data_IF_305646337669
#
_entry.id   IF_305646337669
#
_cell.length_a   1.000
_cell.length_b   1.000
_cell.length_c   1.000
_cell.angle_alpha   90.00
_cell.angle_beta   90.00
_cell.angle_gamma   90.00
#
_symmetry.space_group_name_H-M   'P 1'
#
loop_
_entity.id
_entity.type
_entity.pdbx_description
1 polymer ?
#
# COMPACT_ATOMS: atom_id res chain seq x y z
N UNK A 1 45.07 52.60 21.06
CA UNK A 1 45.80 51.70 21.83
C UNK A 1 45.08 50.55 22.71
N UNK A 2 45.48 49.79 22.49
CA UNK A 2 44.72 48.92 23.15
C UNK A 2 43.90 48.49 25.08
N UNK A 3 43.13 48.06 25.06
CA UNK A 3 42.88 46.31 25.61
C UNK A 3 41.34 46.71 25.94
N UNK A 4 40.65 45.47 25.44
CA UNK A 4 40.84 44.01 26.26
C UNK A 4 39.22 43.73 26.86
N UNK A 5 38.63 42.65 26.78
CA UNK A 5 37.33 42.23 27.91
C UNK A 5 35.90 41.92 27.07
N UNK A 6 35.83 40.46 26.84
CA UNK A 6 34.58 39.77 26.28
C UNK A 6 34.13 39.28 27.77
N UNK A 7 32.54 40.10 27.95
CA UNK A 7 31.60 38.49 28.60
C UNK A 7 30.72 38.95 27.82
N UNK A 8 29.98 37.88 27.28
CA UNK A 8 28.81 37.74 26.84
C UNK A 8 27.97 36.56 27.75
N UNK A 9 26.41 37.27 27.97
CA UNK A 9 25.20 36.81 28.76
C UNK A 9 24.55 35.81 28.09
N UNK A 10 24.49 34.66 28.13
CA UNK A 10 23.59 33.76 27.33
C UNK A 10 22.24 33.53 28.48
N UNK A 11 21.02 33.98 27.88
CA UNK A 11 19.60 33.59 28.62
C UNK A 11 19.25 32.10 28.48
N UNK A 12 19.47 31.26 29.47
CA UNK A 12 19.37 29.48 29.24
C UNK A 12 17.56 29.78 30.07
N UNK A 13 16.74 28.82 29.03
CA UNK A 13 15.66 28.83 29.04
C UNK A 13 15.55 26.97 29.09
N UNK A 14 14.81 26.78 30.24
CA UNK A 14 14.79 24.66 31.16
C UNK A 14 13.55 23.95 30.08
N UNK A 15 15.17 22.76 30.44
CA UNK A 15 13.95 21.16 29.40
C UNK A 15 13.52 20.77 30.60
N UNK A 16 12.95 20.11 30.73
CA UNK A 16 12.53 18.54 31.55
C UNK A 16 13.29 17.25 31.70
N UNK A 17 13.30 16.65 32.44
CA UNK A 17 14.48 15.53 32.63
C UNK A 17 14.36 14.63 32.15
N UNK A 18 15.82 13.91 31.67
CA UNK A 18 16.09 12.49 30.72
C UNK A 18 15.86 11.43 32.19
N UNK A 19 15.24 10.17 31.89
CA UNK A 19 15.25 9.33 32.51
C UNK A 19 16.29 8.55 32.44
N UNK A 20 17.39 8.50 33.52
CA UNK A 20 18.63 7.53 33.32
C UNK A 20 18.26 6.38 34.02
N UNK A 21 18.49 5.24 33.28
CA UNK A 21 18.44 3.96 34.06
C UNK A 21 20.12 3.16 33.66
N UNK A 22 20.90 2.94 34.43
CA UNK A 22 21.98 2.43 34.63
C UNK A 22 22.41 1.00 33.62
N UNK A 23 23.54 1.30 32.72
CA UNK A 23 24.02 0.30 32.24
C UNK A 23 25.12 -0.28 32.95
N UNK A 24 24.84 -1.79 33.29
CA UNK A 24 26.28 -2.79 34.12
C UNK A 24 26.79 -3.54 32.39
N UNK A 25 28.71 -3.01 32.29
CA UNK A 25 28.77 -3.71 32.11
C UNK A 25 29.40 -5.21 32.48
N UNK A 26 28.97 -5.85 32.02
CA UNK A 26 29.86 -6.98 31.77
C UNK A 26 30.78 -7.73 30.60
N UNK A 27 31.85 -7.75 30.86
CA UNK A 27 32.88 -8.02 29.29
C UNK A 27 33.13 -9.76 29.39
N UNK A 28 32.97 -10.64 28.68
CA UNK A 28 33.86 -11.62 28.44
C UNK A 28 33.79 -12.50 26.80
N UNK A 29 35.28 -12.82 26.94
CA UNK A 29 35.79 -13.45 25.75
C UNK A 29 34.77 -14.53 25.00
N UNK A 30 35.14 -14.67 23.63
CA UNK A 30 34.44 -15.51 22.66
C UNK A 30 35.40 -16.67 23.06
N UNK A 31 35.24 -17.98 23.40
CA UNK A 31 36.02 -18.98 22.68
C UNK A 31 34.77 -20.31 22.38
N UNK A 32 34.89 -20.97 21.77
CA UNK A 32 34.64 -22.08 20.72
C UNK A 32 34.23 -23.23 21.94
N UNK A 33 32.59 -23.71 21.31
CA UNK A 33 32.83 -25.74 21.54
C UNK A 33 31.08 -26.05 21.37
N UNK A 34 31.62 -26.84 19.91
CA UNK A 34 30.89 -27.96 19.88
C UNK A 34 30.21 -28.79 20.60
N UNK A 35 28.95 -29.33 21.02
CA UNK A 35 28.29 -30.03 20.14
C UNK A 35 26.47 -30.69 20.73
N UNK A 36 25.85 -31.35 19.93
CA UNK A 36 24.40 -30.96 19.31
C UNK A 36 23.64 -31.50 20.71
N UNK A 37 22.39 -31.18 20.31
CA UNK A 37 20.80 -31.89 20.51
C UNK A 37 19.71 -31.20 20.70
N UNK A 38 18.77 -31.19 19.65
CA UNK A 38 17.04 -31.18 19.81
C UNK A 38 16.93 -30.77 18.16
N UNK A 39 16.83 -31.91 17.32
CA UNK A 39 16.44 -31.86 16.11
C UNK A 39 14.72 -32.31 16.11
N UNK A 40 13.89 -31.14 15.45
CA UNK A 40 12.63 -30.99 15.37
C UNK A 40 12.30 -32.45 14.04
N UNK A 41 11.79 -33.32 13.97
CA UNK A 41 11.32 -34.62 13.34
C UNK A 41 11.21 -33.95 11.85
N UNK A 42 11.57 -34.55 11.43
CA UNK A 42 10.77 -34.43 9.60
C UNK A 42 9.69 -35.99 9.55
N UNK A 43 8.70 -36.17 9.12
CA UNK A 43 7.78 -37.09 8.98
C UNK A 43 8.09 -37.66 7.26
N UNK A 44 9.23 -38.54 7.44
CA UNK A 44 9.19 -39.28 6.48
C UNK A 44 8.40 -40.12 5.89
N UNK A 45 7.53 -40.68 4.95
CA UNK A 45 7.16 -41.94 4.49
C UNK A 45 7.92 -43.17 4.68
N UNK A 46 7.29 -44.34 5.10
CA UNK A 46 7.51 -45.02 5.27
C UNK A 46 6.60 -46.58 3.96
N UNK A 47 7.64 -47.36 3.30
CA UNK A 47 7.22 -47.63 2.63
C UNK A 47 6.99 -49.20 3.48
N UNK A 48 5.89 -49.91 3.76
CA UNK A 48 6.18 -51.44 4.22
C UNK A 48 6.30 -52.77 3.09
N UNK A 49 7.22 -53.18 3.35
CA UNK A 49 7.37 -54.61 2.31
C UNK A 49 6.21 -55.83 3.17
N UNK A 50 6.01 -56.24 2.43
CA UNK A 50 4.83 -57.80 2.63
C UNK A 50 5.09 -58.73 3.67
N UNK A 51 4.04 -59.57 4.06
CA UNK A 51 3.69 -60.46 4.43
C UNK A 51 2.70 -60.14 5.60
N UNK A 52 1.45 -61.12 5.22
CA UNK A 52 1.03 -61.63 6.17
C UNK A 52 -0.78 -61.45 5.83
N UNK A 53 -1.82 -62.08 5.46
CA UNK A 53 -3.17 -61.75 5.31
C UNK A 53 -3.83 -61.56 6.57
N UNK A 54 -5.03 -60.01 6.43
CA UNK A 54 -6.49 -60.29 6.27
C UNK A 54 -6.67 -58.85 6.08
N UNK A 55 -8.00 -58.70 5.60
CA UNK A 55 -8.50 -57.78 5.30
C UNK A 55 -9.73 -57.34 6.91
N UNK A 56 -10.01 -56.64 7.10
CA UNK A 56 -11.49 -55.59 6.62
C UNK A 56 -11.77 -54.37 6.10
N UNK A 57 -12.55 -53.89 4.97
CA UNK A 57 -12.57 -52.94 4.55
C UNK A 57 -13.12 -51.67 5.73
N UNK A 58 -12.47 -50.80 5.37
CA UNK A 58 -12.65 -48.98 6.13
C UNK A 58 -13.23 -48.33 5.04
N UNK A 59 -14.17 -47.41 5.31
CA UNK A 59 -15.23 -46.59 4.42
C UNK A 59 -14.08 -45.11 3.90
N UNK A 60 -13.93 -45.14 2.66
CA UNK A 60 -13.47 -43.88 1.89
C UNK A 60 -13.67 -43.02 2.73
N UNK A 61 -13.34 -42.06 3.48
CA UNK A 61 -13.51 -40.72 3.43
C UNK A 61 -12.56 -39.54 2.78
N UNK A 62 -12.78 -39.57 1.43
CA UNK A 62 -12.27 -38.64 0.60
C UNK A 62 -12.98 -36.93 1.21
N UNK A 63 -11.84 -36.57 2.17
CA UNK A 63 -11.91 -35.05 2.49
C UNK A 63 -11.04 -33.94 1.14
N UNK A 64 -11.51 -33.80 0.55
CA UNK A 64 -10.89 -32.63 -0.33
C UNK A 64 -11.14 -32.05 1.06
N UNK A 65 -9.86 -31.45 0.91
CA UNK A 65 -8.90 -30.44 1.85
C UNK A 65 -8.44 -29.50 0.98
N UNK A 66 -9.38 -28.86 0.10
CA UNK A 66 -8.98 -27.01 -0.01
C UNK A 66 -8.71 -26.47 1.20
N UNK A 67 -7.36 -26.09 1.26
CA UNK A 67 -7.02 -25.75 2.03
C UNK A 67 -7.94 -24.19 2.67
N UNK A 68 -8.94 -23.82 3.83
CA UNK A 68 -9.48 -22.51 3.94
C UNK A 68 -8.70 -21.27 3.80
N UNK A 69 -9.29 -20.43 3.14
CA UNK A 69 -8.14 -19.54 2.63
C UNK A 69 -8.28 -18.45 4.47
N UNK A 70 -6.75 -18.33 4.50
CA UNK A 70 -6.22 -17.90 5.87
C UNK A 70 -6.93 -16.56 5.60
N UNK A 71 -7.76 -15.68 5.00
CA UNK A 71 -7.99 -14.74 5.55
C UNK A 71 -9.48 -15.04 5.17
N UNK A 72 -10.53 -14.65 5.04
CA UNK A 72 -11.69 -14.91 5.00
C UNK A 72 -12.41 -13.30 4.33
N UNK A 73 -11.85 -12.22 4.52
CA UNK A 73 -12.52 -11.26 4.28
C UNK A 73 -12.76 -10.85 2.69
N UNK A 74 -13.96 -10.68 2.10
CA UNK A 74 -13.85 -9.99 0.62
C UNK A 74 -12.88 -8.79 0.65
N UNK A 75 -13.03 -7.80 1.71
CA UNK A 75 -12.14 -7.01 1.67
C UNK A 75 -10.61 -6.66 1.96
N UNK A 76 -10.30 -8.31 1.87
CA UNK A 76 -8.44 -8.17 2.03
C UNK A 76 -7.50 -7.67 0.69
N UNK A 77 -6.79 -6.85 1.09
CA UNK A 77 -6.04 -6.05 0.39
C UNK A 77 -4.54 -6.92 0.18
N UNK A 78 -4.42 -7.54 -1.12
CA UNK A 78 -2.95 -7.80 -1.59
C UNK A 78 -2.23 -6.90 -1.74
N UNK A 79 -0.75 -6.55 -1.28
CA UNK A 79 0.36 -6.00 -1.97
C UNK A 79 1.31 -6.64 -2.17
N UNK A 80 2.00 -5.64 -3.38
CA UNK A 80 2.86 -6.12 -4.14
C UNK A 80 4.39 -5.05 -3.64
N UNK A 81 5.02 -5.84 -2.93
CA UNK A 81 6.15 -5.11 -1.70
C UNK A 81 7.46 -5.41 -3.03
N UNK A 82 8.55 -4.58 -2.30
CA UNK A 82 10.05 -5.53 -2.87
C UNK A 82 10.36 -4.84 -3.65
N UNK A 83 9.80 -4.04 -4.73
CA UNK A 83 9.86 -3.02 -6.03
C UNK A 83 11.45 -2.17 -5.16
N UNK A 84 10.36 -1.14 -4.04
CA UNK A 84 10.89 -0.56 -2.82
C UNK A 84 10.72 -1.05 -1.66
N UNK A 85 11.71 -1.40 -0.89
CA UNK A 85 10.68 -1.79 0.86
C UNK A 85 10.88 -1.06 1.24
N UNK A 86 10.99 0.43 1.42
CA UNK A 86 11.04 1.56 2.15
C UNK A 86 9.50 2.01 1.70
N UNK A 87 9.61 2.22 0.41
CA UNK A 87 7.80 2.34 -0.10
C UNK A 87 6.75 1.14 0.20
N UNK A 88 6.97 0.17 0.13
CA UNK A 88 6.16 -0.27 0.89
C UNK A 88 6.31 -0.24 2.26
N UNK A 89 6.98 -0.12 3.09
CA UNK A 89 7.02 0.01 4.52
C UNK A 89 6.06 1.39 4.47
N UNK A 90 6.34 2.61 3.97
CA UNK A 90 5.83 3.64 4.04
C UNK A 90 4.55 3.69 3.69
N UNK A 91 4.00 2.82 2.84
CA UNK A 91 2.46 2.23 2.28
C UNK A 91 1.95 1.68 3.68
N UNK A 92 2.80 0.88 3.76
CA UNK A 92 1.65 0.28 5.29
C UNK A 92 1.69 1.19 6.27
N UNK A 93 2.64 1.62 6.82
CA UNK A 93 2.42 2.67 7.78
C UNK A 93 1.21 3.47 7.27
N UNK A 94 1.24 4.38 6.63
CA UNK A 94 -0.37 5.29 5.84
C UNK A 94 -1.09 4.12 5.79
N UNK A 95 -1.46 2.88 5.22
CA UNK A 95 -2.51 2.26 5.17
C UNK A 95 -3.25 2.11 6.29
N UNK A 96 -2.31 1.50 7.75
CA UNK A 96 -2.52 1.84 9.20
C UNK A 96 -2.95 2.99 9.83
N UNK A 97 -2.22 4.10 9.82
CA UNK A 97 -2.87 5.19 10.17
C UNK A 97 -4.01 5.99 9.78
N UNK A 98 -4.24 5.37 8.37
CA UNK A 98 -5.20 6.30 7.93
C UNK A 98 -6.44 5.79 7.89
N UNK A 99 -6.39 4.09 7.70
CA UNK A 99 -7.66 2.96 8.57
C UNK A 99 -8.06 3.28 9.91
N UNK A 100 -6.97 3.57 10.96
CA UNK A 100 -7.28 3.76 12.54
C UNK A 100 -8.24 5.34 12.45
N UNK A 101 -7.59 6.19 11.84
CA UNK A 101 -8.40 7.40 12.10
C UNK A 101 -10.01 7.67 12.16
N UNK A 102 -10.80 6.71 11.51
CA UNK A 102 -12.29 6.20 11.22
C UNK A 102 -12.46 6.30 12.77
N UNK A 103 -11.52 5.43 13.52
CA UNK A 103 -12.03 4.11 14.56
C UNK A 103 -12.68 2.75 14.26
N UNK A 104 -12.68 2.67 13.18
CA UNK A 104 -12.70 1.36 12.34
C UNK A 104 -11.58 0.19 12.79
N UNK A 105 -11.03 -1.20 12.81
CA UNK A 105 -10.32 -1.69 12.56
C UNK A 105 -9.49 -1.58 11.47
N UNK A 106 -8.09 -1.78 11.65
CA UNK A 106 -7.38 -2.14 10.35
C UNK A 106 -7.94 -2.69 9.50
N UNK A 107 -7.72 -2.73 8.19
CA UNK A 107 -8.38 -3.40 6.65
C UNK A 107 -7.24 -4.70 6.58
N UNK A 108 -8.11 -5.89 6.95
CA UNK A 108 -7.04 -7.24 6.29
C UNK A 108 -5.75 -7.21 5.01
N UNK A 109 -4.59 -7.38 5.39
CA UNK A 109 -4.01 -7.23 4.11
C UNK A 109 -2.56 -8.10 3.58
N UNK A 110 -2.42 -8.51 3.23
CA UNK A 110 -1.19 -9.65 2.47
C UNK A 110 -0.53 -8.76 1.93
N UNK A 111 0.90 -9.25 2.50
CA UNK A 111 2.12 -8.13 1.85
C UNK A 111 3.17 -9.16 1.30
N UNK A 112 3.72 -9.63 -0.40
CA UNK A 112 4.10 -10.17 -0.45
C UNK A 112 5.61 -9.27 -0.64
N UNK A 113 6.55 -9.18 0.15
CA UNK A 113 7.92 -7.94 -0.46
C UNK A 113 9.19 -9.23 -0.09
N UNK A 114 9.86 -9.32 -1.22
CA UNK A 114 10.82 -9.95 -1.83
C UNK A 114 11.97 -8.78 -2.08
N UNK A 115 13.45 -8.41 -1.61
CA UNK A 115 14.30 -7.19 -2.03
C UNK A 115 14.62 -8.09 -2.79
N UNK A 116 14.81 -9.34 -3.06
CA UNK A 116 15.52 -9.69 -4.05
C UNK A 116 15.23 -9.34 -5.66
N UNK A 117 13.93 -8.70 -5.80
CA UNK A 117 13.81 -7.90 -6.91
C UNK A 117 14.32 -6.43 -7.22
N UNK A 118 14.76 -6.10 -6.17
CA UNK A 118 15.55 -4.31 -5.98
C UNK A 118 16.72 -4.59 -6.42
N UNK A 119 17.43 -5.67 -6.23
CA UNK A 119 18.79 -5.93 -7.00
C UNK A 119 19.15 -6.01 -8.32
N UNK A 120 17.55 -6.29 -8.86
CA UNK A 120 17.32 -6.49 -10.50
C UNK A 120 16.89 -5.34 -10.98
N UNK A 121 16.68 -4.20 -10.26
CA UNK A 121 16.09 -2.91 -10.59
C UNK A 121 17.73 -2.07 -10.80
N UNK A 122 17.18 -0.88 -11.33
CA UNK A 122 18.65 -0.03 -11.49
C UNK A 122 18.00 1.25 -10.37
N UNK A 123 17.71 0.64 -8.98
CA UNK A 123 17.21 1.61 -8.06
C UNK A 123 18.47 2.48 -7.94
N UNK A 124 19.92 2.58 -8.11
CA UNK A 124 20.61 3.86 -8.02
C UNK A 124 20.22 4.41 -9.57
N UNK A 125 20.07 5.50 -9.48
CA UNK A 125 20.65 6.90 -10.37
C UNK A 125 21.99 6.58 -10.92
N UNK A 126 21.93 6.37 -12.24
CA UNK A 126 23.46 6.56 -12.77
C UNK A 126 23.68 8.11 -12.48
N UNK A 127 24.98 8.01 -11.79
CA UNK A 127 25.88 9.48 -11.38
C UNK A 127 25.28 10.00 -12.74
N UNK A 128 25.33 11.39 -13.03
CA UNK A 128 25.10 12.66 -13.96
C UNK A 128 26.49 12.69 -14.76
N UNK A 129 27.21 12.04 -14.29
CA UNK A 129 28.82 11.65 -14.98
C UNK A 129 28.89 10.56 -15.60
N UNK A 130 27.93 10.28 -16.73
CA UNK A 130 29.29 9.71 -18.06
C UNK A 130 29.90 8.62 -17.59
N UNK A 131 29.04 7.50 -17.15
CA UNK A 131 29.65 6.17 -17.43
C UNK A 131 28.28 5.11 -17.24
N UNK A 132 27.34 5.01 -18.16
CA UNK A 132 26.62 3.95 -18.62
C UNK A 132 26.70 2.56 -18.36
N UNK A 133 26.62 2.22 -16.92
CA UNK A 133 26.15 1.00 -16.61
C UNK A 133 25.24 0.82 -17.05
N UNK A 134 24.71 0.31 -18.21
CA UNK A 134 23.34 -0.70 -18.62
C UNK A 134 23.66 -1.99 -18.31
N UNK A 135 22.96 -1.72 -17.00
CA UNK A 135 22.33 -3.15 -16.53
C UNK A 135 21.22 -3.02 -17.44
N UNK A 136 21.45 -4.24 -18.22
CA UNK A 136 19.90 -4.66 -19.22
C UNK A 136 19.31 -5.24 -18.01
N UNK A 137 18.03 -4.15 -17.94
CA UNK A 137 16.89 -4.55 -17.09
C UNK A 137 16.73 -5.77 -17.81
N UNK A 138 16.53 -7.01 -16.66
CA UNK A 138 15.69 -8.21 -17.38
C UNK A 138 14.66 -7.91 -17.42
N UNK A 139 14.09 -6.98 -18.04
CA UNK A 139 12.20 -6.90 -17.97
C UNK A 139 11.49 -7.94 -17.55
N UNK A 140 11.48 -9.21 -18.61
CA UNK A 140 11.16 -10.30 -18.50
C UNK A 140 10.89 -10.86 -17.73
N UNK A 141 12.09 -11.18 -16.73
CA UNK A 141 12.14 -11.75 -15.29
C UNK A 141 11.60 -11.28 -14.50
N UNK A 142 11.85 -9.82 -14.24
CA UNK A 142 10.73 -8.34 -13.76
C UNK A 142 9.84 -8.82 -13.39
N UNK A 143 8.89 -8.50 -14.23
CA UNK A 143 7.28 -8.90 -14.89
C UNK A 143 7.33 -10.62 -14.32
N UNK A 144 7.80 -11.55 -15.23
CA UNK A 144 7.45 -12.89 -14.06
C UNK A 144 7.20 -13.15 -12.37
N UNK A 145 8.58 -12.44 -11.53
CA UNK A 145 8.08 -12.26 -10.79
C UNK A 145 7.58 -11.69 -10.24
N UNK A 146 7.02 -10.45 -10.21
CA UNK A 146 5.88 -9.50 -9.85
C UNK A 146 4.44 -10.22 -10.12
N UNK A 147 3.98 -11.16 -11.47
CA UNK A 147 3.48 -12.06 -11.52
C UNK A 147 2.93 -12.87 -10.55
N UNK A 148 4.11 -13.33 -10.38
CA UNK A 148 3.89 -14.53 -9.66
C UNK A 148 3.56 -14.04 -8.04
N UNK A 149 4.11 -12.78 -7.25
CA UNK A 149 3.60 -12.27 -6.78
C UNK A 149 2.16 -11.91 -6.57
N UNK A 150 1.77 -11.37 -7.99
CA UNK A 150 0.14 -11.18 -7.73
C UNK A 150 -0.73 -12.41 -7.68
N UNK A 151 -0.11 -13.73 -8.52
CA UNK A 151 -0.70 -14.88 -8.08
C UNK A 151 -1.15 -15.73 -7.15
N UNK A 152 0.27 -15.33 -6.39
CA UNK A 152 0.37 -15.58 -4.39
C UNK A 152 -0.68 -14.97 -3.85
N UNK A 153 -0.90 -13.66 -4.23
CA UNK A 153 -2.27 -13.00 -3.33
C UNK A 153 -3.28 -13.06 -3.94
N UNK A 154 -3.45 -12.99 -5.01
CA UNK A 154 -4.97 -13.51 -5.19
C UNK A 154 -5.11 -14.80 -4.88
N UNK A 155 -4.37 -16.00 -4.64
CA UNK A 155 -4.97 -17.29 -4.52
C UNK A 155 -4.89 -17.04 -2.39
N UNK A 156 -3.75 -15.99 -2.17
CA UNK A 156 -3.88 -15.64 -0.23
C UNK A 156 -5.25 -15.31 -0.18
N UNK A 157 -6.43 -14.59 -0.95
CA UNK A 157 -7.62 -14.47 -0.52
C UNK A 157 -7.95 -12.81 -1.07
N UNK A 158 -6.69 -12.21 -1.31
CA UNK A 158 -6.41 -10.81 -2.12
C UNK A 158 -8.04 -10.65 -2.75
N UNK A 159 -8.81 -9.89 -2.03
CA UNK A 159 -10.04 -9.16 -3.47
C UNK A 159 -9.88 -7.76 -4.04
N UNK A 160 -7.86 -7.24 -3.78
CA UNK A 160 -7.54 -6.03 -4.30
C UNK A 160 -6.45 -6.06 -4.37
N UNK A 161 -5.75 -5.84 -5.54
CA UNK A 161 -4.12 -5.96 -5.61
C UNK A 161 -3.71 -4.01 -5.88
N UNK A 162 -2.23 -4.21 -5.02
CA UNK A 162 -1.85 -2.65 -5.26
C UNK A 162 -0.47 -2.85 -5.45
N UNK A 163 0.10 -2.09 -5.79
CA UNK A 163 1.49 -1.72 -5.83
C UNK A 163 2.15 -0.44 -5.52
N UNK A 164 2.85 -0.58 -4.47
CA UNK A 164 3.39 1.05 -3.64
C UNK A 164 4.94 1.29 -4.15
N UNK A 165 4.69 1.69 -4.84
CA UNK A 165 6.50 2.01 -5.81
C UNK A 165 5.92 2.80 -7.13
N UNK A 166 6.67 4.28 -6.97
CA UNK A 166 6.95 5.00 -8.57
C UNK A 166 7.09 4.04 -9.74
N UNK A 167 8.78 3.28 -9.61
CA UNK A 167 9.20 2.88 -10.82
C UNK A 167 8.36 1.59 -10.89
N UNK A 168 7.52 1.17 -10.21
CA UNK A 168 6.15 -0.39 -11.16
C UNK A 168 5.45 0.15 -11.90
N UNK A 169 5.04 1.10 -11.86
CA UNK A 169 4.22 1.49 -13.36
C UNK A 169 4.43 0.98 -14.67
N UNK A 170 6.16 1.06 -15.14
CA UNK A 170 6.78 0.66 -16.02
C UNK A 170 6.21 -1.28 -16.28
N UNK A 171 5.75 -1.68 -15.40
CA UNK A 171 5.53 -3.34 -15.65
C UNK A 171 3.88 -3.62 -15.20
N UNK A 172 3.01 -2.27 -14.73
CA UNK A 172 2.05 -2.25 -14.34
C UNK A 172 1.32 -2.96 -15.05
N UNK A 173 1.02 -2.44 -16.82
CA UNK A 173 -0.01 -3.21 -17.52
C UNK A 173 0.42 -4.58 -17.92
N UNK A 174 1.45 -4.97 -18.02
CA UNK A 174 2.06 -6.68 -18.26
C UNK A 174 1.59 -7.62 -17.00
N UNK A 175 2.15 -6.69 -15.79
CA UNK A 175 1.69 -7.67 -14.29
C UNK A 175 0.23 -7.91 -14.17
N UNK A 176 -0.47 -6.63 -14.38
CA UNK A 176 -2.01 -6.61 -14.06
C UNK A 176 -2.92 -7.80 -15.60
N UNK A 177 -2.12 -7.77 -16.43
CA UNK A 177 -2.46 -8.99 -17.46
C UNK A 177 -3.30 -10.16 -16.66
N UNK A 178 -4.58 -11.04 -16.89
CA UNK A 178 -5.28 -11.92 -16.11
C UNK A 178 -5.14 -11.67 -15.14
N UNK A 179 -5.10 -10.65 -14.06
CA UNK A 179 -5.51 -10.22 -12.96
C UNK A 179 -7.18 -10.65 -12.64
N UNK A 180 -7.48 -11.08 -11.43
CA UNK A 180 -9.08 -11.59 -10.88
C UNK A 180 -9.68 -10.86 -10.44
N UNK A 181 -8.76 -9.78 -10.15
CA UNK A 181 -9.45 -9.01 -8.71
C UNK A 181 -8.49 -7.52 -9.41
N UNK A 182 -9.27 -6.47 -9.04
CA UNK A 182 -8.87 -5.10 -9.28
C UNK A 182 -7.53 -4.93 -8.93
N UNK A 183 -7.28 -4.18 -9.75
CA UNK A 183 -5.41 -3.66 -9.56
C UNK A 183 -5.63 -2.23 -9.44
N UNK A 184 -5.54 -1.43 -8.25
CA UNK A 184 -5.15 -0.16 -7.98
C UNK A 184 -3.91 0.47 -8.46
N UNK A 185 -4.48 1.63 -9.20
CA UNK A 185 -3.17 1.91 -10.22
C UNK A 185 -2.76 3.31 -9.63
N UNK A 186 -1.81 3.89 -8.70
CA UNK A 186 -1.67 5.00 -8.52
C UNK A 186 -1.26 6.16 -9.21
N UNK A 187 -0.90 6.55 -10.48
CA UNK A 187 -1.69 6.91 -11.11
C UNK A 187 -2.84 7.28 -11.54
N UNK A 188 -3.54 6.46 -11.61
CA UNK A 188 -5.24 6.46 -11.98
C UNK A 188 -6.10 7.38 -10.88
N UNK A 189 -5.15 6.67 -9.61
CA UNK A 189 -6.00 6.95 -8.32
C UNK A 189 -6.03 8.47 -8.10
N UNK A 190 -4.81 8.92 -8.52
CA UNK A 190 -4.02 10.73 -8.20
C UNK A 190 -5.27 11.44 -8.95
N UNK A 191 -5.43 10.89 -10.50
CA UNK A 191 -5.63 11.22 -11.72
C UNK A 191 -7.57 11.77 -10.94
N UNK A 192 -8.48 10.71 -10.56
CA UNK A 192 -9.22 10.63 -10.06
C UNK A 192 -9.17 11.61 -8.45
N UNK A 193 -8.67 11.37 -8.10
CA UNK A 193 -8.67 12.21 -6.29
C UNK A 193 -8.21 13.88 -7.13
N UNK A 194 -7.49 14.42 -8.25
CA UNK A 194 -7.82 15.82 -8.84
C UNK A 194 -8.95 15.81 -9.40
N UNK A 195 -9.99 15.23 -9.96
CA UNK A 195 -10.79 15.38 -10.43
C UNK A 195 -11.86 15.65 -10.08
N UNK A 196 -11.82 14.97 -8.48
CA UNK A 196 -12.69 14.72 -7.25
C UNK A 196 -12.80 16.73 -6.59
N UNK A 197 -11.73 17.05 -6.78
CA UNK A 197 -11.20 17.97 -5.94
C UNK A 197 -11.63 19.67 -6.66
N UNK A 198 -12.24 19.09 -8.00
CA UNK A 198 -12.78 20.08 -8.87
C UNK A 198 -12.18 21.66 -8.69
N UNK A 199 -10.80 21.52 -8.93
CA UNK A 199 -9.65 22.28 -9.21
C UNK A 199 -10.07 23.65 -10.09
N UNK A 200 -10.14 25.20 -10.12
CA UNK A 200 -10.35 26.31 -10.69
C UNK A 200 -8.91 26.48 -11.53
N UNK A 201 -8.59 27.08 -12.80
CA UNK A 201 -7.48 27.13 -13.21
C UNK A 201 -7.50 28.79 -12.47
N UNK A 202 -5.91 28.61 -12.50
CA UNK A 202 -5.14 30.24 -11.94
C UNK A 202 -5.30 31.25 -12.83
N UNK A 203 -4.94 30.78 -14.36
CA UNK A 203 -5.07 31.71 -15.31
C UNK A 203 -6.27 31.86 -16.32
N UNK A 204 -6.93 32.62 -16.37
CA UNK A 204 -7.86 32.55 -17.77
C UNK A 204 -7.93 31.80 -18.60
N UNK A 205 -8.73 31.04 -19.23
CA UNK A 205 -8.56 30.46 -20.75
C UNK A 205 -7.67 29.62 -21.14
N UNK A 206 -6.98 28.70 -19.16
CA UNK A 206 -6.43 27.90 -19.73
C UNK A 206 -7.02 26.62 -18.53
N UNK A 207 -6.57 25.31 -19.00
CA UNK A 207 -6.22 24.39 -18.16
C UNK A 207 -5.80 24.02 -16.74
N UNK A 208 -6.51 23.27 -16.10
CA UNK A 208 -5.90 23.21 -14.05
C UNK A 208 -4.37 22.98 -15.09
N UNK A 209 -3.53 23.28 -13.84
CA UNK A 209 -2.30 22.91 -14.21
C UNK A 209 -1.41 21.69 -13.04
N UNK A 210 -1.07 21.04 -13.52
CA UNK A 210 -0.43 20.20 -12.22
C UNK A 210 0.83 19.78 -12.39
N UNK A 211 1.93 20.26 -11.16
CA UNK A 211 3.51 20.20 -11.05
C UNK A 211 3.39 18.74 -10.92
N UNK A 212 4.52 18.03 -11.18
CA UNK A 212 4.84 16.90 -10.89
C UNK A 212 6.47 17.25 -10.75
N UNK A 213 6.62 16.92 -9.98
CA UNK A 213 7.92 16.72 -9.07
C UNK A 213 8.52 15.19 -8.89
N UNK A 214 9.46 14.86 -9.63
CA UNK A 214 10.43 13.37 -10.02
C UNK A 214 11.77 13.54 -9.95
N UNK A 215 12.43 12.81 -9.11
CA UNK A 215 13.61 12.58 -9.41
C UNK A 215 14.52 11.63 -10.76
N UNK A 216 13.16 11.72 -11.37
CA UNK A 216 13.67 10.71 -13.03
C UNK A 216 13.07 11.32 -13.65
N UNK A 217 12.85 12.68 -14.07
CA UNK A 217 12.07 13.21 -15.05
C UNK A 217 12.00 13.06 -16.43
N UNK A 218 12.77 11.86 -17.02
CA UNK A 218 12.00 11.28 -18.42
C UNK A 218 10.81 10.18 -18.57
N UNK A 219 11.36 9.51 -17.10
CA UNK A 219 10.26 8.32 -17.53
C UNK A 219 8.82 7.82 -16.48
N UNK A 220 9.57 8.75 -15.50
CA UNK A 220 8.16 9.18 -14.27
C UNK A 220 7.41 10.05 -14.96
N UNK A 221 7.61 11.45 -15.35
CA UNK A 221 7.22 12.40 -16.27
C UNK A 221 5.97 11.64 -17.01
N UNK A 222 5.94 11.27 -18.09
CA UNK A 222 5.28 10.17 -19.56
C UNK A 222 4.21 9.40 -18.55
N UNK A 223 4.37 8.67 -17.50
CA UNK A 223 3.52 8.49 -16.75
C UNK A 223 2.71 9.07 -16.06
N UNK A 224 2.66 9.89 -15.51
CA UNK A 224 1.75 10.98 -14.41
C UNK A 224 0.93 11.92 -16.11
N UNK A 225 1.61 12.53 -16.85
CA UNK A 225 1.16 12.59 -18.13
C UNK A 225 0.49 12.35 -18.76
N UNK A 226 0.34 11.15 -19.30
CA UNK A 226 -0.67 10.27 -19.92
C UNK A 226 -1.92 10.62 -19.40
N UNK A 227 -2.11 9.89 -17.63
CA UNK A 227 -2.84 9.96 -16.76
C UNK A 227 -3.55 11.18 -16.21
N UNK A 228 -2.96 12.10 -16.18
CA UNK A 228 -3.15 13.80 -16.31
C UNK A 228 -4.11 14.13 -17.00
N UNK A 229 -3.54 14.36 -18.38
CA UNK A 229 -3.97 14.86 -19.40
C UNK A 229 -5.46 14.13 -19.95
N UNK A 230 -5.31 12.92 -20.00
CA UNK A 230 -6.57 11.97 -19.95
C UNK A 230 -7.45 12.77 -19.00
N UNK A 231 -7.74 13.47 -18.04
CA UNK A 231 -8.63 13.70 -16.78
C UNK A 231 -8.29 15.61 -17.80
N UNK A 232 -7.66 16.05 -18.44
CA UNK A 232 -7.85 17.51 -18.99
C UNK A 232 -6.91 18.39 -18.28
N UNK A 233 -6.19 17.83 -17.64
CA UNK A 233 -5.33 18.56 -16.72
C UNK A 233 -3.92 18.73 -17.33
N UNK A 234 -3.25 20.00 -17.46
CA UNK A 234 -2.19 20.43 -18.22
C UNK A 234 -0.99 20.16 -17.09
N UNK A 235 0.13 19.48 -17.36
CA UNK A 235 1.29 18.55 -16.87
C UNK A 235 2.49 19.89 -16.69
N UNK A 236 2.75 20.45 -15.68
CA UNK A 236 4.41 20.96 -15.43
C UNK A 236 5.44 20.32 -15.02
N UNK A 237 6.26 20.49 -15.64
CA UNK A 237 7.56 19.78 -14.88
C UNK A 237 8.36 20.50 -14.91
N UNK A 238 9.34 20.66 -13.57
CA UNK A 238 10.39 21.41 -13.35
C UNK A 238 11.65 21.80 -14.35
N UNK A 239 12.06 22.72 -14.88
CA UNK A 239 12.87 23.26 -15.82
C UNK A 239 14.54 22.06 -16.10
N UNK A 240 15.08 22.42 -16.21
CA UNK A 240 16.38 21.41 -16.58
C UNK A 240 17.31 21.86 -15.14
N UNK A 241 17.38 23.25 -14.82
CA UNK A 241 17.95 24.25 -13.86
C UNK A 241 17.49 23.73 -12.59
N UNK A 242 16.66 23.79 -11.85
CA UNK A 242 15.74 23.47 -10.79
C UNK A 242 15.66 21.60 -10.61
N UNK A 243 15.91 21.09 -11.72
CA UNK A 243 16.13 20.09 -11.50
C UNK A 243 17.48 19.15 -11.80
N UNK A 244 18.60 19.83 -11.87
CA UNK A 244 19.87 19.70 -11.76
C UNK A 244 20.49 20.15 -10.37
N UNK A 245 20.18 21.45 -10.40
CA UNK A 245 20.68 22.30 -9.10
C UNK A 245 19.49 22.61 -8.09
N UNK A 246 18.49 21.81 -7.83
CA UNK A 246 17.59 21.72 -6.76
C UNK A 246 17.34 20.51 -6.15
N UNK A 247 16.35 19.65 -7.31
CA UNK A 247 15.63 18.21 -6.86
C UNK A 247 16.91 17.40 -6.82
N UNK A 248 17.72 16.93 -7.93
CA UNK A 248 19.52 16.21 -7.47
C UNK A 248 19.75 16.19 -6.09
N UNK A 249 20.48 17.94 -5.96
CA UNK A 249 20.89 18.24 -4.61
C UNK A 249 20.10 17.57 -3.36
N UNK A 250 18.43 17.97 -3.43
CA UNK A 250 17.82 17.55 -2.37
C UNK A 250 17.74 15.62 -2.46
N UNK A 251 17.89 14.80 -3.14
CA UNK A 251 17.53 13.50 -3.02
C UNK A 251 19.55 12.93 -2.46
N UNK A 252 20.43 13.59 -2.70
CA UNK A 252 21.99 13.31 -2.43
C UNK A 252 21.85 14.37 -0.91
N UNK A 253 21.05 15.07 -0.46
CA UNK A 253 21.22 15.37 0.72
C UNK A 253 20.83 14.35 1.55
N UNK A 254 19.43 13.45 1.05
CA UNK A 254 18.83 12.67 2.19
C UNK A 254 19.93 11.30 2.00
N UNK A 255 20.64 10.84 0.95
CA UNK A 255 21.29 9.97 0.69
C UNK A 255 22.68 10.09 1.77
N UNK A 256 22.52 11.51 2.31
CA UNK A 256 23.83 11.87 3.53
C UNK A 256 23.01 11.92 4.71
N UNK A 257 22.08 11.71 4.57
CA UNK A 257 21.00 12.04 5.82
C UNK A 257 20.79 12.98 6.57
N UNK A 258 21.25 14.56 5.67
CA UNK A 258 20.79 15.56 5.75
C UNK A 258 19.00 16.09 4.95
N UNK A 259 18.49 15.87 6.44
CA UNK A 259 17.02 15.73 6.62
C UNK A 259 16.31 17.25 6.28
N UNK A 260 17.49 17.98 6.92
CA UNK A 260 17.35 19.73 6.96
C UNK A 260 17.48 20.51 5.29
N UNK A 261 18.55 20.10 4.43
CA UNK A 261 19.05 20.84 3.64
C UNK A 261 18.24 20.30 2.67
N UNK A 262 17.61 19.29 2.73
CA UNK A 262 16.73 17.63 1.68
C UNK A 262 15.55 18.71 1.40
N UNK A 263 14.82 18.93 2.55
CA UNK A 263 13.32 19.45 2.98
C UNK A 263 13.50 20.94 2.40
N UNK A 264 14.43 22.04 2.53
CA UNK A 264 14.86 23.23 1.89
C UNK A 264 15.08 23.12 0.50
N UNK A 265 15.54 22.37 0.17
CA UNK A 265 15.44 22.19 -1.19
C UNK A 265 14.33 21.51 -2.00
N UNK A 266 13.72 20.88 -1.25
CA UNK A 266 12.78 20.71 -1.86
C UNK A 266 11.11 21.50 -1.81
N UNK A 267 11.06 22.33 -0.85
CA UNK A 267 10.89 23.77 -0.72
C UNK A 267 10.73 24.43 -1.81
N UNK A 268 11.89 25.19 -2.04
CA UNK A 268 12.50 25.73 -3.42
C UNK A 268 12.16 25.02 -4.52
N UNK A 269 11.98 23.65 -4.84
CA UNK A 269 11.37 23.04 -6.11
C UNK A 269 9.99 23.01 -6.31
N UNK A 270 9.15 22.85 -5.40
CA UNK A 270 7.68 23.10 -5.20
C UNK A 270 7.45 25.14 -5.43
N UNK A 271 8.09 25.91 -4.62
CA UNK A 271 7.83 27.11 -5.06
C UNK A 271 8.38 27.66 -6.34
N UNK A 272 8.93 27.38 -6.98
CA UNK A 272 9.76 27.56 -8.41
C UNK A 272 8.10 26.83 -9.54
N UNK A 273 7.77 25.83 -9.00
CA UNK A 273 6.12 25.21 -9.76
C UNK A 273 5.54 26.30 -9.18
N UNK A 274 4.74 26.19 -8.22
CA UNK A 274 3.69 27.18 -7.79
C UNK A 274 4.18 28.72 -8.61
N UNK A 275 5.31 29.27 -8.47
CA UNK A 275 5.13 30.46 -9.16
C UNK A 275 4.61 30.47 -10.96
N UNK A 276 5.04 29.08 -11.24
CA UNK A 276 4.83 28.88 -12.75
C UNK A 276 3.10 28.30 -12.89
N UNK A 277 2.15 29.16 -11.60
CA UNK A 277 0.73 29.43 -12.28
C UNK A 277 0.57 27.35 -12.27
N UNK A 278 1.19 26.60 -11.37
CA UNK A 278 0.44 25.39 -11.34
C UNK A 278 -0.81 25.13 -9.86
N UNK A 279 -1.55 24.45 -9.92
CA UNK A 279 -2.69 24.42 -8.82
C UNK A 279 -2.35 24.03 -7.45
N UNK A 280 -1.51 22.47 -8.08
CA UNK A 280 -1.19 21.58 -6.86
C UNK A 280 0.50 20.99 -7.66
N UNK A 281 1.25 20.29 -6.47
CA UNK A 281 2.70 19.56 -6.90
C UNK A 281 2.31 18.36 -6.67
N UNK A 282 2.22 17.21 -7.15
CA UNK A 282 2.24 15.53 -7.14
C UNK A 282 3.91 15.71 -6.89
N UNK A 283 4.14 14.84 -5.48
CA UNK A 283 5.29 14.57 -5.21
C UNK A 283 5.96 13.38 -5.44
N UNK A 284 6.12 12.83 -6.39
CA UNK A 284 6.14 11.68 -7.76
C UNK A 284 7.85 10.93 -6.87
N UNK A 285 8.25 11.17 -6.12
CA UNK A 285 9.48 9.91 -5.73
C UNK A 285 9.60 9.33 -4.06
N UNK A 286 10.40 8.49 -4.17
CA UNK A 286 10.01 8.18 -2.54
C UNK A 286 10.82 8.56 -2.10
N UNK A 287 11.85 9.12 -2.02
CA UNK A 287 12.43 9.80 -0.93
C UNK A 287 12.30 11.27 -0.77
N UNK A 288 10.72 11.73 -1.07
CA UNK A 288 10.10 12.85 -0.65
C UNK A 288 9.06 12.87 0.20
N UNK A 289 8.87 11.23 0.50
CA UNK A 289 7.82 10.94 1.11
C UNK A 289 8.05 11.42 2.63
N UNK A 290 7.57 12.26 3.89
CA UNK A 290 7.63 12.59 4.69
C UNK A 290 8.45 13.72 5.12
N UNK A 291 8.71 14.29 4.19
CA UNK A 291 10.01 15.21 3.97
C UNK A 291 9.44 16.20 4.44
N UNK A 292 8.48 16.78 4.41
CA UNK A 292 7.59 17.85 4.33
C UNK A 292 6.65 17.30 5.51
N UNK A 293 6.70 17.97 6.25
CA UNK A 293 6.11 17.94 8.20
C UNK A 293 4.60 18.76 7.39
N UNK A 294 3.60 17.90 8.16
CA UNK A 294 2.10 18.60 8.18
C UNK A 294 1.20 19.81 8.15
N UNK A 295 2.47 20.61 9.37
CA UNK A 295 2.80 21.98 9.38
C UNK A 295 3.00 22.88 8.45
N UNK A 296 3.53 21.94 8.11
CA UNK A 296 4.73 23.06 6.42
C UNK A 296 3.05 23.95 6.04
N UNK A 297 3.82 25.07 5.54
CA UNK A 297 2.58 25.69 4.42
C UNK A 297 2.42 25.16 3.04
N UNK A 298 3.54 24.81 3.04
CA UNK A 298 3.38 24.32 1.54
C UNK A 298 2.38 23.00 1.10
N UNK A 299 2.70 21.92 2.59
CA UNK A 299 2.05 20.88 2.14
C UNK A 299 0.67 20.45 2.39
N UNK A 300 -0.05 21.97 2.04
CA UNK A 300 -1.63 21.64 1.32
C UNK A 300 -1.34 22.16 -0.28
N UNK A 301 -0.13 22.46 -0.79
CA UNK A 301 0.02 22.11 -2.08
C UNK A 301 0.37 20.98 -2.95
N UNK A 302 0.47 20.08 -2.03
CA UNK A 302 1.37 18.97 -2.43
C UNK A 302 0.31 17.76 -2.40
N UNK A 303 0.62 16.95 -2.98
CA UNK A 303 -0.04 15.26 -3.48
C UNK A 303 0.92 14.57 -3.31
N UNK A 304 0.62 13.91 -2.24
CA UNK A 304 1.86 12.31 -1.61
C UNK A 304 0.75 11.24 -2.51
N UNK A 305 1.35 10.68 -3.67
CA UNK A 305 0.88 9.67 -4.42
C UNK A 305 0.62 8.42 -3.77
N UNK A 306 1.51 8.43 -2.40
CA UNK A 306 1.37 6.91 -1.79
C UNK A 306 0.12 7.20 -0.49
N UNK A 307 -0.10 8.68 -0.23
CA UNK A 307 -1.25 9.02 0.20
C UNK A 307 -2.90 8.97 -0.54
N UNK A 308 -2.40 9.38 -1.52
CA UNK A 308 -3.91 8.79 -2.24
C UNK A 308 -4.21 7.43 -2.49
N UNK A 309 -2.91 6.71 -2.43
CA UNK A 309 -3.32 5.33 -2.47
C UNK A 309 -3.50 4.36 -1.66
N UNK A 310 -3.04 4.67 -0.19
CA UNK A 310 -3.86 4.44 0.73
C UNK A 310 -5.23 4.87 1.01
N UNK A 311 -5.87 6.14 0.78
CA UNK A 311 -7.14 6.58 0.94
C UNK A 311 -7.86 5.86 -0.09
N UNK A 312 -7.46 5.97 -1.64
CA UNK A 312 -8.18 4.83 -2.41
C UNK A 312 -8.51 3.17 -2.28
N UNK A 313 -7.80 2.58 -1.59
CA UNK A 313 -7.25 1.71 -0.96
C UNK A 313 -8.40 1.39 0.11
N UNK A 314 -8.17 2.00 1.31
CA UNK A 314 -9.08 2.25 2.42
C UNK A 314 -10.64 2.07 1.45
N UNK A 315 -10.93 3.19 1.05
CA UNK A 315 -12.12 3.67 0.37
C UNK A 315 -13.23 2.08 -0.28
N UNK A 316 -11.43 1.58 -1.33
CA UNK A 316 -12.15 0.64 -1.56
C UNK A 316 -12.39 -0.51 -0.47
N UNK A 317 -12.13 -1.02 0.15
CA UNK A 317 -12.07 -2.30 1.51
C UNK A 317 -13.22 -1.87 1.84
N UNK A 318 -13.64 -0.13 2.51
CA UNK A 318 -14.90 -0.30 3.34
C UNK A 318 -15.92 -0.50 2.35
N UNK A 319 -15.91 -0.36 0.71
CA UNK A 319 -17.11 -0.26 0.08
C UNK A 319 -17.45 -1.71 0.05
N UNK A 320 -16.31 -2.48 0.06
CA UNK A 320 -16.76 -4.09 -0.11
C UNK A 320 -17.29 -4.24 1.16
N UNK A 321 -16.84 -3.99 2.18
CA UNK A 321 -17.41 -4.22 4.01
C UNK A 321 -18.84 -4.12 4.03
N UNK A 322 -19.21 -2.65 3.44
CA UNK A 322 -20.50 -1.81 3.10
C UNK A 322 -21.36 -3.20 2.30
N UNK A 323 -21.29 -3.36 1.40
CA UNK A 323 -21.89 -4.30 0.39
C UNK A 323 -21.82 -5.59 1.17
N UNK A 324 -21.11 -6.16 1.28
CA UNK A 324 -21.27 -7.97 2.50
C UNK A 324 -22.15 -7.72 3.50
N UNK A 325 -22.14 -6.18 4.23
CA UNK A 325 -23.30 -6.35 5.46
C UNK A 325 -24.66 -5.47 4.58
N UNK A 326 -25.06 -5.00 3.28
CA UNK A 326 -26.12 -5.21 2.60
C UNK A 326 -26.84 -6.88 2.45
N UNK A 327 -25.78 -7.18 1.85
CA UNK A 327 -25.68 -8.63 1.24
C UNK A 327 -26.21 -9.39 2.66
N UNK A 328 -25.93 -9.76 3.97
CA UNK A 328 -26.46 -10.42 5.11
C UNK A 328 -27.78 -9.74 5.43
N UNK A 329 -27.76 -8.13 5.50
CA UNK A 329 -29.56 -7.90 6.20
C UNK A 329 -30.68 -8.24 5.09
N UNK A 330 -30.01 -8.31 3.77
CA UNK A 330 -30.98 -8.80 2.66
C UNK A 330 -31.87 -10.17 2.69
N UNK A 331 -30.38 -10.76 2.79
CA UNK A 331 -30.73 -12.50 3.32
C UNK A 331 -31.64 -12.67 4.35
N UNK A 332 -31.13 -11.49 5.67
CA UNK A 332 -32.15 -12.27 7.13
C UNK A 332 -33.31 -12.05 6.52
N UNK A 333 -33.89 -10.49 5.84
CA UNK A 333 -35.64 -9.98 5.47
C UNK A 333 -36.00 -10.90 4.37
N UNK A 334 -35.50 -11.83 3.69
CA UNK A 334 -36.35 -12.95 3.06
C UNK A 334 -35.92 -14.26 3.68
N UNK A 335 -35.48 -14.35 5.02
CA UNK A 335 -35.58 -15.54 5.58
C UNK A 335 -36.70 -15.04 6.64
N UNK A 336 -37.25 -13.95 6.93
CA UNK A 336 -37.96 -13.30 7.66
C UNK A 336 -39.38 -13.33 7.22
N UNK A 337 -39.72 -13.21 5.86
CA UNK A 337 -40.33 -12.89 5.05
C UNK A 337 -40.98 -14.50 4.73
N UNK A 338 -39.64 -15.79 4.69
CA UNK A 338 -40.26 -16.52 3.98
C UNK A 338 -40.85 -17.69 5.74
N UNK A 339 -40.39 -17.41 6.50
CA UNK A 339 -41.00 -17.89 7.69
C UNK A 339 -42.55 -17.11 8.00
N UNK A 340 -42.91 -15.80 7.75
CA UNK A 340 -44.25 -15.64 7.93
C UNK A 340 -45.34 -16.25 7.19
N UNK A 341 -44.74 -16.86 5.95
CA UNK A 341 -45.74 -17.10 4.53
C UNK A 341 -46.02 -18.65 5.20
N UNK A 342 -45.27 -19.66 5.63
CA UNK A 342 -45.93 -20.67 6.30
C UNK A 342 -46.14 -20.90 7.59
N UNK A 343 -46.18 -19.69 8.24
CA UNK A 343 -46.94 -19.33 9.54
C UNK A 343 -48.76 -19.24 9.13
N UNK A 344 -48.29 -18.65 8.56
CA UNK A 344 -50.47 -18.08 8.06
C UNK A 344 -50.44 -18.90 7.40
N UNK A 345 -50.30 -19.95 6.77
CA UNK A 345 -50.78 -21.00 5.79
C UNK A 345 -51.31 -22.01 6.57
N UNK A 346 -50.41 -22.60 7.28
CA UNK A 346 -50.97 -23.37 8.36
C UNK A 346 -51.63 -23.13 9.54
N UNK A 347 -51.52 -22.20 10.09
CA UNK A 347 -52.98 -21.48 10.97
C UNK A 347 -54.16 -21.36 10.46
N UNK A 348 -53.88 -20.89 8.94
CA UNK A 348 -55.55 -20.90 7.96
C UNK A 348 -55.96 -22.10 8.04
N UNK A 349 -55.21 -23.50 7.39
CA UNK A 349 -55.16 -24.53 7.25
C UNK A 349 -55.63 -25.47 8.60
N UNK A 350 -55.38 -24.85 9.67
CA UNK A 350 -56.01 -25.39 11.25
C UNK A 350 -57.48 -24.99 11.53
N UNK A 351 -57.43 -23.20 11.15
CA UNK A 351 -58.93 -22.78 11.12
C UNK A 351 -59.77 -23.69 10.26
N UNK A 352 -60.06 -23.62 8.69
CA UNK A 352 -60.38 -24.14 8.32
C UNK A 352 -60.89 -25.06 8.59
N UNK A 353 -60.14 -26.50 8.90
CA UNK A 353 -60.10 -28.05 9.06
C UNK A 353 -61.40 -27.78 10.76
N UNK A 354 -60.89 -27.21 11.36
CA UNK A 354 -61.64 -26.96 12.84
C UNK A 354 -63.01 -25.91 12.52
N UNK A 355 -63.52 -25.12 11.22
CA UNK A 355 -64.80 -24.78 11.25
C UNK A 355 -65.26 -26.15 10.37
N UNK A 356 -64.89 -26.55 9.87
CA UNK A 356 -65.38 -27.15 8.68
C UNK A 356 -65.77 -28.81 9.40
N UNK A 357 -64.98 -28.98 10.53
CA UNK A 357 -65.21 -30.30 11.59
C UNK A 357 -66.39 -29.65 12.06
N UNK A 358 -66.88 -28.58 12.55
CA UNK A 358 -67.88 -28.15 13.52
C UNK A 358 -69.45 -27.88 12.45
N UNK A 359 -68.86 -27.71 11.27
CA UNK A 359 -70.08 -27.63 10.55
C UNK A 359 -70.80 -28.94 9.41
N UNK A 360 -69.95 -30.09 10.13
CA UNK A 360 -70.36 -31.65 9.16
C UNK A 360 -70.86 -32.08 10.73
N UNK A 361 -71.18 -31.45 11.47
CA UNK A 361 -71.01 -32.45 12.85
C UNK A 361 -72.80 -31.66 13.75
N UNK A 362 -73.40 -30.84 12.71
CA UNK A 362 -74.44 -30.38 12.95
C UNK A 362 -75.34 -31.32 11.86
#
# INVERSE_FOLDING_TARGET
MLDGGMTMSCHSVNWPPIFSAKVHKNRTHYRTRFNPSIAIQPCSVLVPSNEGEKLPESKKISRSQTPDPLLSPENTVGIIGGVSVFSTLAFLEKLVRLSSRNGEDSIPFVVCSDPAISRQLPISFPPVNGKGSRIRLNHGNIVKILRRKRVFLEQSGAGCIVMPSHISHAWLFEVSEGCSVPFLNMGDCVARELKEAKLKPIEAGRNVRIGVLTSNASQLAGFYEEKLQNQGFEVVLPDKATLEHVVVPAIEALKRKDKEGARNLLRIAIQVLLVRAVNCVILASDEFHGLLPSDDPLHKNCIDPMDVLARFTIKWAQSIEKKALLRSKNDVRKVEVGLEIPFLFVCMVAVISVLVGYLLNR
#
